data_IF_720055971350
#
_entry.id   IF_720055971350
#
_cell.length_a   1.000
_cell.length_b   1.000
_cell.length_c   1.000
_cell.angle_alpha   90.00
_cell.angle_beta   90.00
_cell.angle_gamma   90.00
#
_symmetry.space_group_name_H-M   'P 1'
#
loop_
_entity.id
_entity.type
_entity.pdbx_description
1 polymer ?
#
# COMPACT_ATOMS: atom_id res chain seq x y z
N UNK A 1 -1.44 -23.94 -12.13
CA UNK A 1 0.33 -23.19 -12.16
C UNK A 1 0.68 -22.35 -12.92
N UNK A 2 0.99 -21.25 -12.50
CA UNK A 2 1.57 -20.21 -13.84
C UNK A 2 2.19 -21.11 -14.84
N UNK A 3 2.25 -20.61 -16.35
CA UNK A 3 3.41 -21.48 -17.36
C UNK A 3 4.74 -21.43 -17.05
N UNK A 4 5.31 -22.02 -17.46
CA UNK A 4 7.26 -21.73 -17.54
C UNK A 4 7.40 -19.99 -17.96
N UNK A 5 8.21 -19.61 -17.50
CA UNK A 5 8.61 -18.24 -17.73
C UNK A 5 10.18 -18.51 -18.23
N UNK A 6 9.97 -18.35 -19.55
CA UNK A 6 11.25 -18.20 -20.35
C UNK A 6 12.18 -16.98 -20.32
N UNK A 7 13.47 -17.37 -19.30
CA UNK A 7 14.19 -15.94 -19.61
C UNK A 7 15.63 -16.47 -20.79
N UNK A 8 16.53 -15.54 -21.07
CA UNK A 8 17.23 -15.83 -21.45
C UNK A 8 18.78 -15.07 -21.29
N UNK A 9 19.68 -15.11 -21.59
CA UNK A 9 20.94 -14.80 -21.51
C UNK A 9 21.45 -14.51 -19.90
N UNK A 10 21.01 -15.41 -19.13
CA UNK A 10 20.80 -15.73 -17.66
C UNK A 10 22.40 -16.00 -17.03
N UNK A 11 23.30 -14.65 -16.33
CA UNK A 11 24.51 -14.54 -15.80
C UNK A 11 24.24 -14.83 -14.53
N UNK A 12 24.23 -15.70 -13.28
CA UNK A 12 24.36 -16.19 -12.24
C UNK A 12 25.76 -16.41 -11.61
N UNK A 13 26.15 -15.56 -10.77
CA UNK A 13 27.15 -16.09 -9.67
C UNK A 13 26.77 -16.04 -8.31
N UNK A 14 27.11 -17.11 -7.78
CA UNK A 14 27.18 -17.47 -6.21
C UNK A 14 28.48 -17.68 -5.49
N UNK A 15 28.50 -16.72 -4.67
CA UNK A 15 30.17 -16.57 -3.59
C UNK A 15 29.44 -17.81 -2.13
N UNK A 16 30.04 -18.32 -1.66
CA UNK A 16 30.25 -18.88 -0.35
C UNK A 16 31.28 -18.77 0.43
N UNK A 17 31.41 -17.79 1.49
CA UNK A 17 32.61 -17.60 2.56
C UNK A 17 32.03 -18.04 3.87
N UNK A 18 32.08 -19.19 4.38
CA UNK A 18 31.74 -19.26 5.81
C UNK A 18 29.95 -19.94 5.80
N UNK A 19 29.79 -18.93 6.46
CA UNK A 19 28.03 -18.71 6.79
C UNK A 19 27.31 -17.59 5.91
N UNK A 20 28.08 -16.49 4.81
CA UNK A 20 27.85 -15.76 4.44
C UNK A 20 27.53 -16.83 2.91
N UNK A 21 26.68 -16.08 2.18
CA UNK A 21 26.40 -15.76 0.64
C UNK A 21 26.28 -14.78 0.42
N UNK A 22 26.75 -14.81 -1.38
CA UNK A 22 26.30 -13.53 -2.04
C UNK A 22 25.78 -14.22 -3.41
N UNK A 23 24.58 -13.80 -3.70
CA UNK A 23 23.99 -14.11 -5.29
C UNK A 23 23.87 -12.65 -5.87
N UNK A 24 24.68 -12.91 -7.47
CA UNK A 24 23.94 -11.89 -8.26
C UNK A 24 23.44 -13.07 -9.56
N UNK A 25 22.26 -12.01 -10.21
CA UNK A 25 21.76 -12.91 -11.07
C UNK A 25 20.83 -11.85 -12.22
N UNK A 26 21.82 -11.86 -13.68
CA UNK A 26 20.92 -10.99 -14.35
C UNK A 26 19.99 -12.08 -14.95
N UNK A 27 18.94 -12.07 -16.11
CA UNK A 27 18.13 -12.28 -16.59
C UNK A 27 17.21 -11.24 -17.61
N UNK A 28 17.60 -11.61 -18.49
CA UNK A 28 16.18 -10.91 -20.18
C UNK A 28 15.31 -11.70 -19.99
N UNK A 29 13.91 -11.32 -19.49
CA UNK A 29 12.56 -11.83 -19.57
C UNK A 29 12.14 -11.89 -20.88
N UNK A 30 11.10 -12.61 -21.29
CA UNK A 30 10.26 -12.67 -22.67
C UNK A 30 10.41 -11.08 -23.04
N UNK A 31 10.41 -11.28 -24.51
CA UNK A 31 9.71 -9.87 -25.50
C UNK A 31 8.29 -9.51 -24.74
N UNK A 32 8.47 -8.18 -24.47
CA UNK A 32 7.39 -7.28 -23.74
C UNK A 32 7.11 -7.34 -22.50
N UNK A 33 7.87 -8.00 -21.84
CA UNK A 33 7.75 -7.99 -20.47
C UNK A 33 8.57 -6.99 -19.70
N UNK A 34 9.94 -6.29 -20.26
CA UNK A 34 10.97 -5.53 -20.03
C UNK A 34 12.14 -5.36 -20.13
N UNK A 35 13.28 -4.81 -19.63
CA UNK A 35 14.33 -4.79 -19.59
C UNK A 35 14.80 -5.95 -19.26
N UNK A 36 16.28 -6.33 -19.48
CA UNK A 36 17.05 -7.40 -18.58
C UNK A 36 16.82 -6.60 -16.41
N UNK A 37 16.59 -8.25 -16.11
CA UNK A 37 16.34 -7.57 -14.52
C UNK A 37 18.01 -7.68 -14.28
N UNK A 38 18.26 -7.38 -12.86
CA UNK A 38 19.34 -7.22 -12.01
C UNK A 38 18.64 -7.87 -10.24
N UNK A 39 19.31 -8.90 -10.05
CA UNK A 39 18.81 -9.20 -8.75
C UNK A 39 20.45 -9.26 -7.69
N UNK A 40 20.62 -8.91 -6.66
CA UNK A 40 21.55 -8.92 -5.88
C UNK A 40 20.96 -9.35 -4.49
N UNK A 41 21.59 -10.44 -4.16
CA UNK A 41 21.42 -10.92 -2.17
C UNK A 41 22.42 -11.18 -1.60
N UNK A 42 22.77 -11.09 -0.23
CA UNK A 42 23.30 -11.44 0.45
C UNK A 42 22.83 -12.11 1.70
N UNK A 43 23.34 -13.36 2.00
CA UNK A 43 22.31 -14.06 3.17
C UNK A 43 23.56 -14.67 4.23
N UNK A 44 23.33 -14.76 5.54
CA UNK A 44 23.85 -15.64 6.17
C UNK A 44 22.91 -17.11 6.90
N UNK A 45 23.22 -17.80 7.42
CA UNK A 45 22.79 -18.64 8.24
C UNK A 45 23.25 -19.11 9.62
N UNK A 46 22.48 -19.39 10.65
CA UNK A 46 22.98 -19.49 11.87
C UNK A 46 24.27 -20.55 12.08
N UNK A 47 25.02 -20.58 13.05
CA UNK A 47 26.51 -21.19 13.42
C UNK A 47 25.55 -22.59 14.07
N UNK A 48 24.57 -22.74 14.47
CA UNK A 48 23.95 -23.73 14.61
C UNK A 48 22.75 -23.85 14.58
N UNK A 49 21.81 -25.27 14.24
CA UNK A 49 21.15 -25.31 13.92
C UNK A 49 20.82 -25.91 12.23
N UNK A 50 19.99 -26.42 11.59
CA UNK A 50 19.71 -26.72 10.58
C UNK A 50 19.68 -25.23 9.63
N UNK A 51 21.18 -25.84 8.61
CA UNK A 51 21.35 -24.72 7.48
C UNK A 51 20.53 -25.05 6.51
N UNK A 52 19.49 -25.69 5.93
CA UNK A 52 18.46 -25.90 5.10
C UNK A 52 17.13 -25.09 5.52
N UNK A 53 17.43 -24.79 6.72
CA UNK A 53 16.31 -23.99 6.91
C UNK A 53 16.20 -22.45 6.71
N UNK A 54 15.93 -21.82 5.63
CA UNK A 54 15.77 -20.67 4.84
C UNK A 54 15.04 -20.15 6.02
N UNK A 55 14.23 -19.68 6.63
CA UNK A 55 13.53 -19.45 7.93
C UNK A 55 14.46 -18.72 8.65
N UNK A 56 15.54 -19.48 9.14
CA UNK A 56 16.79 -18.67 10.36
C UNK A 56 17.74 -18.07 9.60
N UNK A 57 17.36 -17.86 7.87
CA UNK A 57 18.80 -16.75 7.66
C UNK A 57 18.29 -15.62 7.37
N UNK A 58 19.09 -14.51 8.23
CA UNK A 58 19.24 -12.86 8.18
C UNK A 58 20.13 -12.69 6.77
N UNK A 59 19.25 -11.76 6.62
CA UNK A 59 20.07 -10.78 5.23
C UNK A 59 19.59 -10.00 4.25
N UNK A 60 19.89 -9.35 3.17
CA UNK A 60 19.31 -8.08 2.00
C UNK A 60 19.29 -8.61 0.76
N UNK A 61 18.54 -8.13 0.13
CA UNK A 61 18.26 -8.61 -1.34
C UNK A 61 17.80 -7.29 -1.99
N UNK A 62 18.42 -7.11 -3.20
CA UNK A 62 18.05 -5.67 -4.16
C UNK A 62 17.80 -5.98 -5.46
N UNK A 63 16.58 -5.67 -6.18
CA UNK A 63 16.45 -5.83 -7.67
C UNK A 63 16.29 -4.83 -8.62
N UNK A 64 16.45 -4.34 -9.52
CA UNK A 64 16.49 -3.58 -10.44
C UNK A 64 15.29 -4.03 -11.88
N UNK A 65 13.84 -3.45 -11.77
CA UNK A 65 13.18 -3.95 -12.55
C UNK A 65 13.06 -2.81 -13.69
N UNK A 66 13.87 -2.43 -14.71
CA UNK A 66 13.86 -1.39 -15.27
C UNK A 66 12.84 -1.95 -16.54
N UNK A 67 11.61 -1.13 -16.84
CA UNK A 67 10.60 -1.04 -17.56
C UNK A 67 10.03 -2.61 -17.79
N UNK A 68 9.17 -2.50 -16.34
CA UNK A 68 8.15 -3.74 -16.32
C UNK A 68 7.00 -3.74 -16.40
N UNK A 69 6.73 -4.82 -17.44
CA UNK A 69 4.87 -5.16 -17.51
C UNK A 69 4.34 -6.00 -16.24
N UNK A 70 3.74 -5.31 -15.40
CA UNK A 70 3.48 -5.83 -14.33
C UNK A 70 2.19 -6.79 -14.24
N UNK A 71 1.33 -6.65 -15.36
CA UNK A 71 0.40 -7.41 -15.39
C UNK A 71 0.73 -9.18 -16.22
N UNK A 72 2.11 -8.94 -16.37
CA UNK A 72 2.71 -10.69 -17.25
C UNK A 72 3.27 -10.87 -15.82
N UNK A 73 3.83 -10.50 -14.78
CA UNK A 73 4.51 -10.93 -13.35
C UNK A 73 3.39 -11.17 -12.45
N UNK A 74 2.63 -10.89 -12.45
CA UNK A 74 1.11 -11.08 -11.60
C UNK A 74 0.46 -12.52 -11.84
N UNK A 75 1.19 -13.63 -12.31
CA UNK A 75 0.93 -14.63 -13.06
C UNK A 75 2.08 -15.63 -11.73
N UNK A 76 3.16 -15.20 -11.03
CA UNK A 76 3.91 -15.55 -10.35
C UNK A 76 4.46 -14.54 -8.84
N UNK A 77 3.56 -13.54 -8.95
CA UNK A 77 4.07 -12.96 -7.74
C UNK A 77 2.49 -12.52 -6.95
N UNK A 78 2.43 -12.70 -5.93
CA UNK A 78 0.79 -12.54 -4.98
C UNK A 78 1.84 -11.66 -3.64
N UNK A 79 0.98 -10.31 -4.19
CA UNK A 79 1.47 -9.16 -2.54
C UNK A 79 0.81 -9.46 -1.14
N UNK A 80 0.34 -10.70 -1.50
CA UNK A 80 -0.42 -10.79 -0.05
C UNK A 80 -1.60 -10.10 0.36
N UNK A 81 -2.53 -10.15 1.81
CA UNK A 81 -3.48 -9.74 2.05
C UNK A 81 -4.40 -8.95 1.13
N UNK A 82 -4.66 -9.91 -0.12
CA UNK A 82 -6.00 -9.74 -0.92
C UNK A 82 -5.46 -8.51 -1.76
N UNK A 83 -3.89 -7.81 -2.01
CA UNK A 83 -4.06 -6.80 -2.92
C UNK A 83 -3.43 -7.31 -3.94
N UNK A 84 -4.23 -6.87 -5.41
CA UNK A 84 -3.82 -7.73 -6.49
C UNK A 84 -3.52 -6.17 -7.69
N UNK A 85 -2.16 -6.43 -7.56
CA UNK A 85 -1.53 -5.32 -8.40
C UNK A 85 -1.66 -5.77 -10.03
N UNK A 86 -2.71 -5.38 -11.12
CA UNK A 86 -2.84 -6.24 -12.27
C UNK A 86 -2.61 -5.58 -12.91
N UNK A 87 -2.20 -4.19 -13.20
CA UNK A 87 -1.79 -3.56 -14.61
C UNK A 87 -0.32 -2.40 -13.79
N UNK A 88 0.27 -2.08 -14.56
CA UNK A 88 1.56 -1.17 -14.43
C UNK A 88 2.54 -1.15 -15.03
N UNK A 89 2.83 -0.05 -15.56
CA UNK A 89 4.32 -0.35 -16.85
C UNK A 89 5.00 0.96 -16.42
N UNK A 90 6.32 0.26 -16.32
CA UNK A 90 7.62 1.22 -15.79
C UNK A 90 8.64 0.73 -14.79
N UNK A 91 8.96 1.40 -13.80
CA UNK A 91 10.43 0.50 -13.35
C UNK A 91 10.41 0.55 -11.83
N UNK A 92 10.69 -0.32 -11.63
CA UNK A 92 10.85 -0.65 -9.77
C UNK A 92 12.14 -1.19 -9.50
N UNK A 93 12.34 -0.47 -7.96
CA UNK A 93 13.55 -1.13 -7.48
C UNK A 93 13.00 -1.44 -6.32
N UNK A 94 13.74 -2.46 -5.83
CA UNK A 94 12.81 -3.46 -4.36
C UNK A 94 14.19 -2.96 -3.61
N UNK A 95 14.36 -3.04 -2.70
CA UNK A 95 15.26 -3.44 -1.32
C UNK A 95 14.53 -4.12 -0.19
N UNK A 96 14.84 -5.40 0.17
CA UNK A 96 14.50 -6.25 1.09
C UNK A 96 15.43 -6.40 2.33
N UNK A 97 14.97 -6.51 3.64
CA UNK A 97 15.69 -6.60 4.76
C UNK A 97 14.74 -7.72 5.57
N UNK A 98 15.33 -8.93 5.54
CA UNK A 98 14.96 -10.05 6.32
C UNK A 98 15.75 -10.78 7.72
N UNK A 99 14.74 -11.30 8.95
CA UNK A 99 15.71 -11.30 10.13
C UNK A 99 15.15 -12.47 10.60
N UNK A 100 15.61 -14.09 10.13
CA UNK A 100 14.96 -14.89 10.44
C UNK A 100 13.55 -14.99 10.67
N UNK A 101 13.03 -14.64 9.07
CA UNK A 101 11.46 -14.17 8.99
C UNK A 101 10.40 -13.99 10.26
N UNK A 102 10.83 -13.91 11.43
CA UNK A 102 10.26 -12.81 12.17
C UNK A 102 10.26 -11.16 11.90
N UNK A 103 10.69 -10.63 11.35
CA UNK A 103 11.43 -9.28 11.01
C UNK A 103 11.73 -8.99 9.51
N UNK A 104 10.90 -8.43 8.40
CA UNK A 104 11.01 -7.90 7.33
C UNK A 104 10.83 -6.55 7.26
N UNK A 105 11.85 -5.87 6.47
CA UNK A 105 11.57 -4.67 6.07
C UNK A 105 11.53 -4.82 4.22
N UNK A 106 10.96 -4.09 3.12
CA UNK A 106 10.78 -3.47 2.34
C UNK A 106 10.55 -2.51 1.73
N UNK A 107 11.59 -1.72 0.69
CA UNK A 107 11.27 -0.66 0.15
C UNK A 107 11.23 -0.82 -1.25
N UNK A 108 10.58 -0.16 -2.08
CA UNK A 108 9.85 -0.09 -3.31
C UNK A 108 9.86 1.29 -3.87
N UNK A 109 10.72 1.70 -4.39
CA UNK A 109 10.79 2.49 -5.20
C UNK A 109 9.67 2.18 -6.36
N UNK A 110 8.81 3.12 -6.75
CA UNK A 110 8.34 2.79 -8.29
C UNK A 110 7.95 3.76 -8.91
N UNK A 111 7.72 3.99 -10.21
CA UNK A 111 7.57 4.54 -11.29
C UNK A 111 6.87 3.99 -12.36
N UNK A 112 5.55 4.23 -12.18
CA UNK A 112 4.63 3.45 -13.49
C UNK A 112 3.66 4.27 -13.91
N UNK A 113 3.47 3.85 -14.73
CA UNK A 113 1.94 4.44 -16.01
C UNK A 113 1.44 3.27 -15.50
N UNK A 114 -0.25 3.66 -16.04
CA UNK A 114 -1.39 2.88 -16.49
C UNK A 114 -1.40 1.82 -15.19
N UNK A 115 -1.78 2.50 -14.02
CA UNK A 115 -2.08 1.69 -12.72
C UNK A 115 -3.17 1.32 -12.84
N UNK A 116 -3.19 -0.17 -12.14
CA UNK A 116 -4.57 -0.94 -12.11
C UNK A 116 -3.99 -1.81 -10.85
N UNK A 117 -4.53 -1.42 -9.38
CA UNK A 117 -4.64 -1.86 -8.44
C UNK A 117 -5.71 -2.30 -7.54
N UNK A 118 -5.88 -3.22 -7.10
CA UNK A 118 -7.05 -3.51 -6.03
C UNK A 118 -6.19 -3.77 -4.68
N UNK A 119 -6.52 -2.79 -4.03
CA UNK A 119 -6.48 -3.02 -2.19
C UNK A 119 -6.74 -3.65 -1.03
N UNK A 120 -8.13 -4.19 -1.60
CA UNK A 120 -8.71 -5.67 -1.15
C UNK A 120 -9.48 -6.36 -2.34
N UNK A 121 -10.40 -7.38 -1.68
CA UNK A 121 -10.91 -8.11 -2.32
C UNK A 121 -12.24 -7.62 -2.53
N UNK A 122 -12.67 -7.22 -1.94
CA UNK A 122 -14.36 -6.92 -2.06
C UNK A 122 -14.33 -5.07 -2.47
N UNK A 123 -13.11 -4.69 -2.70
CA UNK A 123 -12.98 -3.82 -3.15
C UNK A 123 -13.16 -3.36 -4.78
N UNK A 124 -13.48 -2.35 -5.63
CA UNK A 124 -13.50 -2.03 -6.81
C UNK A 124 -11.80 -1.54 -7.22
N UNK A 125 -11.32 -1.83 -7.97
CA UNK A 125 -9.71 -1.44 -8.52
C UNK A 125 -9.48 -0.26 -8.28
N UNK A 126 -8.70 0.37 -7.51
CA UNK A 126 -7.68 1.88 -7.92
C UNK A 126 -7.13 2.34 -9.12
N UNK A 127 -7.73 2.98 -10.44
CA UNK A 127 -7.10 3.01 -11.63
C UNK A 127 -6.45 4.33 -11.71
N UNK A 128 -5.04 4.60 -12.21
CA UNK A 128 -4.02 5.50 -12.22
C UNK A 128 -3.43 6.00 -13.29
N UNK A 129 -3.47 7.05 -14.19
CA UNK A 129 -2.51 7.31 -15.11
C UNK A 129 -1.17 7.18 -15.21
N UNK A 130 -0.75 7.48 -14.02
CA UNK A 130 0.61 7.35 -13.66
C UNK A 130 0.72 7.32 -11.95
N UNK A 131 1.42 7.04 -11.53
CA UNK A 131 2.19 7.11 -9.99
C UNK A 131 3.57 6.89 -9.98
N UNK A 132 3.87 7.57 -8.60
CA UNK A 132 5.40 7.85 -8.32
C UNK A 132 5.57 7.77 -6.75
N UNK A 133 6.35 6.46 -6.58
CA UNK A 133 6.62 6.75 -4.71
C UNK A 133 7.66 6.43 -4.36
N UNK A 134 8.21 6.28 -2.89
CA UNK A 134 8.80 5.51 -2.65
C UNK A 134 8.05 4.75 -1.44
N UNK A 135 7.56 3.35 -1.46
CA UNK A 135 6.46 2.83 -0.29
C UNK A 135 7.94 1.66 0.20
N UNK A 136 7.64 2.16 1.71
CA UNK A 136 8.36 1.06 2.72
C UNK A 136 7.01 0.09 3.52
N UNK A 137 7.14 -1.28 3.37
CA UNK A 137 6.43 -2.22 4.50
C UNK A 137 7.54 -2.94 5.47
N UNK A 138 7.43 -2.17 6.48
CA UNK A 138 7.89 -3.77 7.49
C UNK A 138 6.57 -4.43 8.21
N UNK A 139 6.95 -5.26 8.34
CA UNK A 139 6.61 -6.58 9.18
C UNK A 139 7.34 -7.30 10.10
N UNK A 140 6.22 -6.67 11.64
CA UNK A 140 7.08 -7.89 12.45
C UNK A 140 6.34 -8.61 13.53
N UNK A 141 6.74 -9.96 13.99
CA UNK A 141 5.95 -10.72 14.19
C UNK A 141 6.44 -11.12 15.85
N UNK A 142 5.65 -11.41 17.08
CA UNK A 142 6.10 -11.66 17.91
C UNK A 142 4.78 -11.81 18.94
N UNK A 143 5.44 -13.41 19.22
CA UNK A 143 4.20 -14.24 20.35
C UNK A 143 3.18 -13.61 20.23
N UNK A 144 2.23 -14.03 18.80
CA UNK A 144 0.47 -14.21 18.47
C UNK A 144 0.43 -12.67 18.17
N UNK A 145 1.08 -11.59 17.75
CA UNK A 145 1.00 -10.25 17.39
C UNK A 145 1.72 -9.96 16.55
N UNK A 146 0.50 -9.30 15.40
CA UNK A 146 1.22 -8.80 14.34
C UNK A 146 1.46 -7.81 13.67
N UNK A 147 2.65 -7.10 13.50
CA UNK A 147 2.70 -5.88 13.33
C UNK A 147 2.98 -5.72 12.10
N UNK A 148 1.98 -4.37 11.53
CA UNK A 148 2.62 -4.01 9.77
C UNK A 148 2.97 -2.58 9.77
N UNK A 149 3.90 -2.16 8.88
CA UNK A 149 3.95 -0.58 8.83
C UNK A 149 4.29 -0.68 7.25
N UNK A 150 2.87 0.49 6.66
CA UNK A 150 3.44 0.63 5.48
C UNK A 150 3.59 2.05 5.26
N UNK A 151 4.15 3.19 4.98
CA UNK A 151 4.56 4.11 3.98
C UNK A 151 4.84 4.46 3.30
N UNK A 152 4.19 5.55 2.78
CA UNK A 152 4.80 6.10 1.13
C UNK A 152 5.62 7.51 1.41
N UNK A 153 6.48 7.76 0.81
CA UNK A 153 6.79 9.19 0.30
C UNK A 153 6.98 9.67 -1.25
N UNK A 154 7.02 10.84 -1.09
CA UNK A 154 6.72 11.62 -2.19
C UNK A 154 6.23 10.66 -2.87
N UNK A 155 4.37 10.73 -2.24
CA UNK A 155 3.42 10.14 -3.14
C UNK A 155 3.22 10.95 -4.37
N UNK A 156 3.29 10.60 -5.85
CA UNK A 156 2.86 11.39 -6.84
C UNK A 156 1.94 10.71 -7.69
N UNK A 157 0.99 11.32 -8.19
CA UNK A 157 -0.36 10.24 -8.99
C UNK A 157 -1.08 11.08 -9.32
N UNK A 158 -2.07 10.59 -10.99
CA UNK A 158 -2.33 11.77 -11.90
C UNK A 158 -3.78 10.32 -12.05
N UNK A 159 -5.16 11.07 -11.22
CA UNK A 159 -6.31 10.05 -11.21
C UNK A 159 -6.67 10.25 -13.30
N UNK A 160 -7.66 9.05 -13.01
CA UNK A 160 -8.36 8.56 -14.58
C UNK A 160 -8.56 10.36 -15.31
N UNK A 161 -9.39 11.17 -13.99
CA UNK A 161 -10.10 12.32 -14.56
C UNK A 161 -9.46 13.63 -14.77
N UNK A 162 -8.04 13.23 -14.67
CA UNK A 162 -6.78 13.90 -14.44
C UNK A 162 -6.45 15.03 -12.74
N UNK A 163 -7.18 14.66 -12.56
CA UNK A 163 -6.75 15.23 -10.87
C UNK A 163 -5.47 15.06 -10.47
N UNK A 164 -4.52 15.32 -9.47
CA UNK A 164 -2.89 15.47 -9.47
C UNK A 164 -2.60 15.59 -8.08
N UNK A 165 -2.15 14.48 -7.40
CA UNK A 165 -2.12 14.28 -6.18
C UNK A 165 -0.18 14.33 -5.63
N UNK A 166 0.09 15.06 -5.65
CA UNK A 166 1.46 15.81 -5.48
C UNK A 166 2.09 15.78 -4.14
N UNK A 167 3.27 14.81 -3.91
CA UNK A 167 4.33 15.18 -2.78
C UNK A 167 3.42 14.78 -1.56
N UNK A 168 2.59 13.86 -1.05
CA UNK A 168 1.54 13.16 -0.22
C UNK A 168 2.41 12.09 0.45
N UNK A 169 2.81 12.36 1.85
CA UNK A 169 3.21 11.47 2.73
C UNK A 169 2.25 10.48 3.18
N UNK A 170 2.22 9.30 3.52
CA UNK A 170 1.06 8.79 4.61
C UNK A 170 2.09 7.40 5.05
N UNK A 171 1.64 6.91 5.72
CA UNK A 171 1.82 6.10 6.95
C UNK A 171 0.52 5.63 7.75
N UNK A 172 0.65 3.95 7.53
CA UNK A 172 -0.62 3.31 7.69
C UNK A 172 0.78 2.11 9.11
N UNK A 173 -0.31 2.13 10.24
CA UNK A 173 0.43 1.09 11.27
C UNK A 173 -0.75 0.21 11.44
N UNK A 174 -0.93 -0.78 11.63
CA UNK A 174 -1.74 -1.92 11.70
C UNK A 174 -1.03 -2.79 13.29
N UNK A 175 -1.79 -3.18 14.01
CA UNK A 175 -1.77 -4.08 15.00
C UNK A 175 -2.80 -5.22 15.42
N UNK A 176 -2.50 -6.13 15.21
CA UNK A 176 -3.50 -7.52 15.13
C UNK A 176 -3.16 -7.92 16.36
N UNK A 177 -4.32 -7.90 17.53
CA UNK A 177 -4.17 -8.62 18.31
C UNK A 177 -4.92 -10.12 18.14
N UNK A 178 -4.83 -10.96 19.19
CA UNK A 178 -5.38 -12.14 19.28
C UNK A 178 -7.21 -11.99 18.93
N UNK A 179 -7.69 -10.77 19.11
CA UNK A 179 -9.45 -10.67 19.26
C UNK A 179 -9.30 -9.48 18.39
N UNK A 180 -10.61 -9.19 18.48
CA UNK A 180 -10.97 -7.72 17.82
C UNK A 180 -10.80 -6.65 18.47
N UNK A 181 -10.84 -6.04 20.01
CA UNK A 181 -10.44 -5.55 21.16
C UNK A 181 -8.83 -5.42 21.18
N UNK A 182 -8.32 -6.33 20.76
CA UNK A 182 -6.43 -6.14 21.31
C UNK A 182 -6.37 -5.29 19.61
N UNK A 183 -7.09 -5.58 18.54
CA UNK A 183 -6.71 -4.57 17.63
C UNK A 183 -6.60 -3.52 17.15
N UNK A 184 -5.38 -2.64 16.89
CA UNK A 184 -5.44 -1.17 16.57
C UNK A 184 -4.81 -1.07 15.27
N UNK A 185 -4.87 0.35 14.80
CA UNK A 185 -4.40 1.46 13.75
C UNK A 185 -4.28 2.74 13.96
N UNK A 186 -3.28 2.82 13.07
CA UNK A 186 -3.29 4.24 12.93
C UNK A 186 -2.52 5.08 11.68
N UNK A 187 -3.06 6.08 11.33
CA UNK A 187 -2.79 6.48 10.11
C UNK A 187 -2.81 7.74 10.35
N UNK A 188 -1.53 8.37 9.44
CA UNK A 188 -1.06 9.46 9.75
C UNK A 188 0.02 10.19 8.52
N UNK A 189 -0.13 11.24 7.75
CA UNK A 189 0.02 11.75 6.60
C UNK A 189 -0.57 13.14 6.40
N UNK A 190 0.46 13.70 5.13
CA UNK A 190 0.68 15.16 4.98
C UNK A 190 -0.12 15.21 3.31
N UNK A 191 -0.76 16.64 3.42
CA UNK A 191 -0.73 17.12 1.98
C UNK A 191 -2.04 16.53 1.40
N UNK A 192 -3.30 16.29 1.92
CA UNK A 192 -4.36 15.40 1.75
C UNK A 192 -5.15 16.23 0.87
N UNK A 193 -5.43 16.04 -0.29
CA UNK A 193 -6.31 16.69 -1.12
C UNK A 193 -7.81 15.74 -1.18
N UNK A 194 -8.89 16.47 -0.45
CA UNK A 194 -10.03 16.04 0.02
C UNK A 194 -11.01 15.58 -1.19
N UNK A 195 -11.06 16.21 -2.18
CA UNK A 195 -11.80 16.36 -3.41
C UNK A 195 -10.98 14.67 -4.16
N UNK A 196 -9.69 14.89 -4.27
CA UNK A 196 -9.42 13.12 -5.08
C UNK A 196 -9.57 12.25 -4.06
N UNK A 197 -9.55 12.06 -2.52
CA UNK A 197 -10.29 11.71 -1.67
C UNK A 197 -11.21 10.51 -2.04
N UNK A 198 -12.35 11.74 -2.44
CA UNK A 198 -13.31 11.73 -2.68
C UNK A 198 -13.88 10.77 -3.94
N UNK A 199 -13.08 11.01 -4.37
CA UNK A 199 -13.07 10.64 -6.46
C UNK A 199 -12.80 9.01 -6.06
N UNK A 200 -11.75 9.16 -5.43
CA UNK A 200 -11.31 7.37 -4.98
C UNK A 200 -11.66 6.68 -3.87
N UNK A 201 -12.57 7.26 -3.33
CA UNK A 201 -13.09 6.83 -1.74
C UNK A 201 -13.49 5.37 -1.85
N UNK A 202 -14.61 5.07 -2.82
CA UNK A 202 -14.93 3.70 -3.34
C UNK A 202 -13.76 2.48 -3.57
N UNK A 203 -12.53 3.02 -3.92
CA UNK A 203 -11.61 1.88 -4.45
C UNK A 203 -10.19 2.00 -2.92
N UNK A 204 -10.43 3.04 -1.80
CA UNK A 204 -9.90 3.04 -0.89
C UNK A 204 -10.60 1.83 0.21
N UNK A 205 -9.83 1.18 1.23
CA UNK A 205 -10.18 0.30 2.09
C UNK A 205 -10.74 1.18 3.33
N UNK A 206 -11.52 2.14 3.25
CA UNK A 206 -12.41 3.35 4.06
C UNK A 206 -13.57 2.05 4.67
N UNK A 207 -13.98 2.31 6.09
CA UNK A 207 -15.36 1.79 7.11
C UNK A 207 -16.62 2.84 6.29
N UNK A 208 -17.58 1.97 6.02
CA UNK A 208 -19.17 2.22 5.53
C UNK A 208 -19.18 3.65 6.29
N UNK A 209 -19.22 4.30 7.30
CA UNK A 209 -19.15 6.07 7.70
C UNK A 209 -17.96 6.61 7.33
N UNK A 210 -17.26 6.45 7.15
CA UNK A 210 -16.58 7.30 6.45
C UNK A 210 -16.74 7.17 4.59
N UNK A 211 -17.09 6.09 3.96
CA UNK A 211 -17.76 6.34 3.08
C UNK A 211 -18.93 6.92 2.72
N UNK A 212 -19.89 6.77 3.50
CA UNK A 212 -21.13 7.27 3.57
C UNK A 212 -20.91 9.26 4.12
N UNK A 213 -19.87 9.25 5.06
CA UNK A 213 -19.74 10.93 5.11
C UNK A 213 -18.95 11.67 3.71
N UNK A 214 -17.98 10.77 3.37
CA UNK A 214 -17.55 11.46 1.96
C UNK A 214 -18.63 11.92 0.81
N UNK A 215 -19.85 10.48 0.61
CA UNK A 215 -20.58 10.92 -0.42
C UNK A 215 -21.36 12.04 0.37
N UNK A 216 -21.88 11.96 1.48
CA UNK A 216 -22.95 12.87 1.73
C UNK A 216 -22.15 13.91 1.81
N UNK A 217 -21.16 14.62 2.34
CA UNK A 217 -20.58 15.67 2.56
C UNK A 217 -20.21 16.27 1.13
N UNK A 218 -19.23 15.07 0.59
CA UNK A 218 -18.63 16.26 -0.35
C UNK A 218 -17.45 16.65 -0.26
N UNK A 219 -16.67 16.27 0.58
CA UNK A 219 -15.54 17.50 0.82
C UNK A 219 -14.52 17.73 0.14
N UNK A 220 -14.37 19.21 0.35
CA UNK A 220 -13.41 19.52 -0.91
C UNK A 220 -12.35 20.67 0.16
N UNK A 221 -11.35 21.06 -0.49
CA UNK A 221 -10.13 21.71 0.08
C UNK A 221 -9.01 20.68 0.60
N UNK A 222 -8.27 20.95 1.34
CA UNK A 222 -6.59 20.66 1.96
C UNK A 222 -6.66 20.62 2.85
N UNK A 223 -6.35 19.25 3.50
CA UNK A 223 -5.42 18.84 5.16
C UNK A 223 -4.02 18.76 4.61
N UNK A 224 -3.29 19.85 5.34
CA UNK A 224 -1.92 19.50 5.77
C UNK A 224 -1.62 18.79 6.53
N UNK A 225 -2.56 18.05 7.84
CA UNK A 225 -2.01 17.12 8.30
C UNK A 225 -3.39 16.17 8.59
N UNK A 226 -2.86 14.92 8.93
CA UNK A 226 -4.18 13.86 9.34
C UNK A 226 -3.31 12.69 10.14
N UNK A 227 -4.12 12.88 11.55
CA UNK A 227 -3.77 11.49 12.50
C UNK A 227 -4.87 11.10 12.62
N UNK A 228 -5.01 9.85 12.96
CA UNK A 228 -6.21 9.19 12.97
C UNK A 228 -5.79 7.36 13.22
N UNK A 229 -6.25 7.62 14.66
CA UNK A 229 -6.61 6.91 15.54
C UNK A 229 -7.55 5.78 15.78
N UNK A 230 -7.81 4.21 15.69
CA UNK A 230 -8.78 3.74 15.99
C UNK A 230 -8.40 2.31 16.84
N UNK A 231 -9.58 1.82 17.43
CA UNK A 231 -9.47 0.28 18.27
C UNK A 231 -10.55 -0.42 17.85
N UNK A 232 -10.51 -1.60 17.45
CA UNK A 232 -11.29 -2.65 16.82
C UNK A 232 -10.44 -2.81 15.49
N UNK A 233 -11.59 -3.01 14.63
CA UNK A 233 -11.46 -3.57 13.10
C UNK A 233 -11.19 -2.24 12.31
N UNK A 234 -10.67 -1.91 10.96
CA UNK A 234 -11.25 -0.88 10.57
C UNK A 234 -12.14 -0.60 9.94
N UNK A 235 -12.74 -1.82 9.23
CA UNK A 235 -13.85 -1.99 8.52
C UNK A 235 -15.24 -1.53 9.45
N UNK A 236 -15.15 -1.75 10.69
CA UNK A 236 -16.23 -1.52 12.32
C UNK A 236 -15.36 -1.55 13.56
N UNK A 237 -14.47 0.20 13.75
CA UNK A 237 -13.64 0.56 14.30
C UNK A 237 -14.97 0.88 16.06
N UNK A 238 -14.48 0.04 17.25
CA UNK A 238 -15.01 0.48 18.37
C UNK A 238 -14.80 1.70 18.62
N UNK A 239 -13.76 2.33 18.55
CA UNK A 239 -13.70 3.72 18.62
C UNK A 239 -12.59 4.22 17.57
N UNK A 240 -12.71 5.66 17.52
CA UNK A 240 -11.49 6.30 16.95
C UNK A 240 -11.48 7.84 17.49
N UNK A 241 -10.50 8.28 16.62
CA UNK A 241 -10.04 9.38 17.23
C UNK A 241 -9.27 10.42 16.27
N UNK A 242 -9.69 11.15 15.41
CA UNK A 242 -9.29 11.75 14.84
C UNK A 242 -8.40 13.85 14.72
N UNK A 243 -7.17 13.82 14.25
CA UNK A 243 -6.65 15.22 14.69
C UNK A 243 -5.96 15.71 13.26
N UNK A 244 -6.22 16.94 13.00
CA UNK A 244 -5.70 17.48 11.36
C UNK A 244 -6.17 19.01 11.47
N UNK A 245 -4.79 19.70 10.77
CA UNK A 245 -5.23 21.05 10.08
C UNK A 245 -5.16 21.05 8.75
N UNK A 246 -6.45 21.83 8.57
CA UNK A 246 -7.05 21.91 7.45
C UNK A 246 -6.90 23.84 6.87
N UNK A 247 -7.14 23.69 5.52
CA UNK A 247 -6.98 25.17 4.25
C UNK A 247 -8.13 24.92 3.72
N UNK A 248 -9.39 26.14 3.73
CA UNK A 248 -10.02 25.94 2.75
C UNK A 248 -11.34 24.62 2.41
N UNK A 249 -11.77 24.01 3.44
CA UNK A 249 -12.78 23.28 3.85
C UNK A 249 -14.24 23.84 3.31
N UNK A 250 -14.68 22.76 2.23
CA UNK A 250 -15.76 23.22 1.83
C UNK A 250 -16.72 21.70 1.73
N UNK A 251 -18.12 22.15 2.06
CA UNK A 251 -18.93 20.81 2.37
C UNK A 251 -20.22 21.14 1.80
N UNK A 252 -20.47 20.59 0.94
CA UNK A 252 -22.16 20.45 0.50
C UNK A 252 -23.25 20.49 1.90
N UNK A 253 -24.52 21.65 1.49
CA UNK A 253 -25.41 21.29 2.39
C UNK A 253 -26.05 20.29 2.42
N UNK A 254 -26.67 19.81 3.17
CA UNK A 254 -27.24 18.60 3.51
C UNK A 254 -28.66 19.14 4.30
N UNK A 255 -29.63 18.49 3.44
CA UNK A 255 -31.23 19.07 4.14
C UNK A 255 -31.53 17.73 4.88
N UNK A 256 -31.98 18.62 6.02
CA UNK A 256 -32.58 17.65 7.28
C UNK A 256 -33.36 16.66 6.44
N UNK A 257 -34.39 15.55 7.94
CA UNK A 257 -35.06 14.51 8.22
C UNK A 257 -36.54 15.59 7.43
N UNK A 258 -37.82 15.13 6.84
CA UNK A 258 -38.64 15.58 6.28
C UNK A 258 -39.25 14.64 7.80
N UNK A 259 -39.58 16.03 9.06
CA UNK A 259 -40.32 15.52 9.83
C UNK A 259 -42.49 15.62 9.73
N UNK A 260 -42.95 13.85 9.20
CA UNK A 260 -44.20 14.28 9.17
C UNK A 260 -45.38 14.62 9.74
N UNK A 261 -45.02 14.59 11.17
CA UNK A 261 -46.03 15.14 12.21
C UNK A 261 -46.21 16.79 11.83
N UNK A 262 -44.52 17.15 11.75
CA UNK A 262 -44.52 18.58 11.75
C UNK A 262 -44.70 19.08 10.28
N UNK A 263 -44.93 17.92 9.08
CA UNK A 263 -45.20 19.04 8.01
C UNK A 263 -44.08 19.63 7.00
N UNK A 264 -42.90 19.46 7.56
CA UNK A 264 -41.53 20.53 7.35
C UNK A 264 -40.16 19.56 7.55
N UNK A 265 -39.20 20.07 6.86
CA UNK A 265 -38.04 19.21 7.04
C UNK A 265 -37.21 19.85 8.43
N UNK A 266 -36.76 19.47 9.08
CA UNK A 266 -35.99 19.76 10.39
C UNK A 266 -34.58 20.45 9.76
N UNK A 267 -34.04 21.18 10.61
CA UNK A 267 -32.94 22.01 10.10
C UNK A 267 -31.69 20.89 10.22
N UNK A 268 -31.22 21.14 8.58
CA UNK A 268 -29.59 20.26 8.11
C UNK A 268 -28.76 20.79 8.37
N UNK A 269 -27.82 20.32 8.18
CA UNK A 269 -26.15 20.84 8.01
C UNK A 269 -26.00 21.45 7.01
N UNK A 270 -25.60 22.89 7.41
CA UNK A 270 -25.76 24.16 6.34
C UNK A 270 -24.22 23.77 5.74
N UNK A 271 -24.03 23.85 4.39
CA UNK A 271 -23.00 23.99 3.16
C UNK A 271 -21.62 25.02 4.20
N UNK A 272 -20.50 25.07 3.81
CA UNK A 272 -19.42 25.50 3.66
C UNK A 272 -18.98 25.71 2.35
N UNK A 273 -18.30 26.88 1.47
CA UNK A 273 -17.66 27.13 0.96
C UNK A 273 -16.82 27.83 0.57
#
# INVERSE_FOLDING_TARGET
GAPPLLMTDIGATLKNSGLRHELQLQATPPSGWGQPIQFVSEWSHPLFGDRTVWRDWTGVAYADLAELDLSELRRYMSLGRGIDLRRGKGRMRVWADFKQMRSSTATVEANLNEVDVRLAKDLPPLVLKDMRSMFSVQFAAADNNEAYTLATQQLDFTTLSGQRWNNGNVRVELRNGTDSASSRGHVEGDNWDLGIIGELAGSLPLGDAALDALYTFQPRGHMETLSLDWQGRLDQPDSFAAVGKATDIGWQAQQGPYNAQRRRYEPGTPGVD
#
